data_IF_924469629826
#
_entry.id   IF_924469629826
#
_cell.length_a   1.000
_cell.length_b   1.000
_cell.length_c   1.000
_cell.angle_alpha   90.00
_cell.angle_beta   90.00
_cell.angle_gamma   90.00
#
_symmetry.space_group_name_H-M   'P 1'
#
loop_
_entity.id
_entity.type
_entity.pdbx_description
1 polymer ?
#
# COMPACT_ATOMS: atom_id res chain seq x y z
N UNK A 1 36.89 -2.03 2.47
CA UNK A 1 36.12 -3.56 2.27
C UNK A 1 34.55 -3.07 3.14
N UNK A 2 33.93 -3.52 2.40
CA UNK A 2 33.10 -4.37 1.49
C UNK A 2 31.57 -4.34 2.71
N UNK A 3 30.76 -4.25 2.49
CA UNK A 3 29.74 -4.26 0.99
C UNK A 3 28.91 -3.76 0.56
N UNK A 4 28.65 -3.57 -0.57
CA UNK A 4 27.18 -2.95 -1.32
C UNK A 4 26.12 -3.41 -1.09
N UNK A 5 25.09 -1.93 -0.74
CA UNK A 5 23.49 -1.80 -0.57
C UNK A 5 23.99 -0.87 -2.02
N UNK A 6 24.36 -1.93 -3.33
CA UNK A 6 23.92 -1.18 -4.46
C UNK A 6 22.66 -1.51 -4.40
N UNK A 7 21.12 -0.50 -4.76
CA UNK A 7 19.96 -1.09 -4.40
C UNK A 7 19.78 -1.57 -6.05
N UNK A 8 19.85 -2.14 -6.55
CA UNK A 8 19.53 -3.11 -7.90
C UNK A 8 18.18 -2.98 -7.77
N UNK A 9 17.53 -1.61 -8.34
CA UNK A 9 16.02 -1.82 -8.79
C UNK A 9 15.59 -2.51 -10.02
N UNK A 10 15.97 -3.88 -9.99
CA UNK A 10 15.91 -4.81 -10.74
C UNK A 10 14.27 -5.61 -11.00
N UNK A 11 13.47 -4.84 -10.02
CA UNK A 11 12.11 -5.45 -9.00
C UNK A 11 11.08 -5.13 -10.48
N UNK A 12 10.69 -4.94 -11.36
CA UNK A 12 9.79 -4.82 -11.83
C UNK A 12 10.14 -5.98 -13.50
N UNK A 13 10.53 -7.20 -12.79
CA UNK A 13 10.29 -8.38 -14.03
C UNK A 13 9.19 -9.11 -13.96
N UNK A 14 8.22 -8.69 -15.08
CA UNK A 14 7.06 -9.47 -15.57
C UNK A 14 7.14 -9.00 -17.25
N UNK A 15 7.89 -9.69 -18.16
CA UNK A 15 8.04 -9.45 -20.00
C UNK A 15 8.41 -7.85 -20.13
N UNK A 16 8.88 -7.38 -19.53
CA UNK A 16 9.59 -5.95 -19.86
C UNK A 16 11.28 -6.21 -20.10
N UNK A 17 11.55 -5.43 -21.05
CA UNK A 17 12.97 -5.44 -21.06
C UNK A 17 13.63 -4.29 -20.42
N UNK A 18 14.86 -4.53 -19.92
CA UNK A 18 16.09 -3.87 -18.92
C UNK A 18 15.96 -2.63 -19.84
N UNK A 19 15.91 -1.00 -19.32
CA UNK A 19 16.42 -0.26 -19.49
C UNK A 19 17.93 0.27 -20.30
N UNK A 20 18.89 -0.58 -19.57
CA UNK A 20 19.78 -0.74 -20.76
C UNK A 20 19.82 -1.75 -21.83
N UNK A 21 19.28 -2.64 -22.00
CA UNK A 21 18.51 -3.17 -23.02
C UNK A 21 18.46 -2.06 -24.22
N UNK A 22 16.95 -1.65 -24.01
CA UNK A 22 16.33 -0.42 -24.61
C UNK A 22 17.56 0.43 -24.74
N UNK A 23 17.75 1.19 -23.84
CA UNK A 23 19.10 2.03 -24.62
C UNK A 23 20.17 1.76 -25.40
N UNK A 24 20.48 0.55 -25.44
CA UNK A 24 21.04 -0.57 -26.50
C UNK A 24 20.89 -0.70 -27.72
N UNK A 25 19.21 -0.75 -27.69
CA UNK A 25 18.88 -1.09 -29.12
C UNK A 25 18.79 0.52 -29.92
N UNK A 26 17.87 1.67 -29.32
CA UNK A 26 17.99 3.19 -29.70
C UNK A 26 19.55 3.33 -29.72
N UNK A 27 20.91 3.20 -29.02
CA UNK A 27 22.03 3.52 -29.94
C UNK A 27 22.23 2.84 -30.75
N UNK A 28 22.19 1.62 -30.76
CA UNK A 28 22.54 0.35 -32.06
C UNK A 28 22.06 1.49 -33.41
N UNK A 29 20.48 1.52 -32.86
CA UNK A 29 19.45 2.34 -34.11
C UNK A 29 20.02 3.60 -35.08
N UNK A 30 20.50 4.41 -34.05
CA UNK A 30 20.63 5.98 -34.04
C UNK A 30 22.48 5.54 -35.30
N UNK A 31 23.47 4.85 -34.70
CA UNK A 31 24.57 4.51 -35.02
C UNK A 31 24.81 4.29 -36.32
N UNK A 32 23.66 2.52 -36.61
CA UNK A 32 23.66 2.22 -38.02
C UNK A 32 22.39 3.06 -38.91
N UNK A 33 21.77 3.89 -38.57
CA UNK A 33 20.81 4.42 -39.42
C UNK A 33 19.44 3.93 -39.63
N UNK A 34 19.30 2.48 -39.40
CA UNK A 34 18.09 2.18 -39.02
C UNK A 34 16.65 2.05 -39.17
N UNK A 35 15.74 1.97 -39.82
CA UNK A 35 14.56 1.96 -39.45
C UNK A 35 13.67 1.35 -38.46
N UNK A 36 13.00 1.70 -37.70
CA UNK A 36 12.44 0.66 -36.53
C UNK A 36 12.55 -0.70 -37.00
N UNK A 37 11.62 -1.26 -38.23
CA UNK A 37 11.21 -2.12 -38.24
C UNK A 37 13.00 -2.91 -38.49
N UNK A 38 13.74 -2.61 -39.45
CA UNK A 38 15.25 -3.51 -39.20
C UNK A 38 15.79 -3.47 -38.10
N UNK A 39 15.90 -2.78 -37.14
CA UNK A 39 16.24 -2.49 -35.38
C UNK A 39 15.58 -3.98 -35.15
N UNK A 40 14.00 -3.71 -35.16
CA UNK A 40 12.97 -4.64 -34.30
C UNK A 40 13.72 -6.28 -34.92
N UNK A 41 13.81 -6.39 -36.16
CA UNK A 41 14.31 -7.70 -36.60
C UNK A 41 15.67 -8.04 -36.51
N UNK A 42 16.71 -7.27 -36.20
CA UNK A 42 18.13 -7.35 -36.09
C UNK A 42 18.24 -7.69 -34.50
N UNK A 43 17.05 -7.11 -33.39
CA UNK A 43 17.26 -7.10 -32.16
C UNK A 43 15.77 -8.64 -31.83
N UNK A 44 15.01 -8.98 -32.83
CA UNK A 44 14.13 -10.02 -32.79
C UNK A 44 12.81 -9.33 -31.79
N UNK A 45 12.79 -8.26 -31.74
CA UNK A 45 11.94 -7.34 -30.96
C UNK A 45 10.72 -6.96 -31.78
N UNK A 46 9.48 -6.93 -30.97
CA UNK A 46 8.04 -6.35 -31.97
C UNK A 46 8.81 -5.15 -32.22
N UNK A 47 8.26 -4.28 -33.14
CA UNK A 47 8.13 -2.59 -33.89
C UNK A 47 7.49 -2.16 -33.09
N UNK A 48 6.88 -1.91 -32.59
CA UNK A 48 5.79 -1.43 -31.46
C UNK A 48 6.58 -1.06 -29.67
N UNK A 49 7.60 -1.88 -29.95
CA UNK A 49 8.05 -1.78 -28.60
C UNK A 49 9.49 -1.03 -29.23
N UNK A 50 9.99 -1.13 -30.03
CA UNK A 50 10.70 0.13 -30.43
C UNK A 50 10.88 1.52 -30.46
N UNK A 51 9.36 1.30 -30.82
CA UNK A 51 8.71 2.75 -31.21
C UNK A 51 8.64 3.43 -29.81
N UNK A 52 7.68 2.99 -29.09
CA UNK A 52 7.27 2.83 -27.56
C UNK A 52 8.66 3.46 -27.09
N UNK A 53 9.68 2.69 -26.82
CA UNK A 53 11.53 3.31 -26.72
C UNK A 53 11.89 4.75 -26.90
N UNK A 54 11.88 4.73 -28.05
CA UNK A 54 11.95 6.26 -28.97
C UNK A 54 11.16 6.83 -28.12
N UNK A 55 9.87 6.94 -27.80
CA UNK A 55 9.16 8.11 -27.58
C UNK A 55 8.98 8.13 -25.75
N UNK A 56 9.75 6.81 -24.86
CA UNK A 56 9.59 7.12 -23.56
C UNK A 56 10.52 5.70 -23.37
N UNK A 57 12.16 5.96 -22.74
CA UNK A 57 12.69 4.58 -22.36
C UNK A 57 12.79 3.78 -21.24
N UNK A 58 12.59 5.32 -20.40
CA UNK A 58 11.80 4.93 -18.96
C UNK A 58 10.40 4.00 -18.67
N UNK A 59 10.51 3.01 -17.81
CA UNK A 59 9.14 2.58 -17.55
C UNK A 59 7.93 3.40 -17.23
N UNK A 60 6.86 3.36 -17.70
CA UNK A 60 6.21 4.18 -16.79
C UNK A 60 5.83 4.01 -15.23
N UNK A 61 5.50 4.88 -14.27
CA UNK A 61 5.45 4.58 -13.24
C UNK A 61 3.71 4.18 -12.93
N UNK A 62 3.61 2.83 -12.31
CA UNK A 62 2.18 2.47 -11.68
C UNK A 62 2.03 3.37 -10.61
N UNK A 63 0.71 3.91 -11.12
CA UNK A 63 0.18 4.82 -10.47
C UNK A 63 -1.03 4.16 -9.73
N UNK A 64 -0.98 4.22 -8.30
CA UNK A 64 -2.03 3.49 -7.00
C UNK A 64 -3.10 3.73 -7.59
N UNK A 65 -3.87 3.05 -7.35
CA UNK A 65 -5.11 2.97 -7.83
C UNK A 65 -5.48 4.03 -6.71
N UNK A 66 -6.52 4.86 -6.50
CA UNK A 66 -7.61 5.75 -5.76
C UNK A 66 -8.72 4.12 -4.90
N UNK A 67 -8.56 4.31 -4.07
CA UNK A 67 -9.99 3.65 -3.10
C UNK A 67 -11.08 4.32 -2.90
N UNK A 68 -11.90 4.11 -2.39
CA UNK A 68 -12.67 4.71 -1.87
C UNK A 68 -12.60 5.32 -0.10
N UNK A 69 -11.62 4.95 0.72
CA UNK A 69 -12.00 5.01 1.65
C UNK A 69 -10.46 6.57 1.14
N UNK A 70 -10.63 7.89 1.97
CA UNK A 70 -9.23 8.23 1.93
C UNK A 70 -8.98 8.27 3.09
N UNK A 71 -7.50 7.91 3.10
CA UNK A 71 -6.62 7.76 4.43
C UNK A 71 -6.45 9.41 5.49
N UNK A 72 -6.41 9.69 4.76
CA UNK A 72 -6.43 11.60 6.15
C UNK A 72 -7.52 11.72 6.76
N UNK A 73 -8.67 11.13 5.87
CA UNK A 73 -9.74 11.63 6.80
C UNK A 73 -10.28 9.97 7.75
N UNK A 74 -9.76 8.81 6.98
CA UNK A 74 -9.79 7.81 8.59
C UNK A 74 -8.80 8.27 9.47
N UNK A 75 -7.81 9.19 9.54
CA UNK A 75 -7.05 9.58 10.58
C UNK A 75 -7.49 10.15 11.30
N UNK A 76 -7.94 11.11 10.86
CA UNK A 76 -9.13 12.45 11.61
C UNK A 76 -10.28 11.69 12.73
N UNK A 77 -11.28 10.95 11.78
CA UNK A 77 -11.73 9.94 11.92
C UNK A 77 -11.93 9.39 13.31
N UNK A 78 -10.14 8.48 13.17
CA UNK A 78 -9.85 8.01 14.78
C UNK A 78 -9.51 8.82 15.60
N UNK A 79 -8.85 9.77 15.19
CA UNK A 79 -8.75 10.96 16.55
C UNK A 79 -9.52 11.32 17.01
N UNK A 80 -10.86 11.86 16.31
CA UNK A 80 -12.01 12.34 17.16
C UNK A 80 -12.80 11.23 17.98
N UNK A 81 -12.60 10.49 17.33
CA UNK A 81 -13.47 9.24 18.12
C UNK A 81 -12.94 7.83 18.49
N UNK A 82 -12.06 7.88 19.12
CA UNK A 82 -10.83 6.82 19.38
C UNK A 82 -11.63 5.61 19.77
N UNK A 83 -13.11 5.82 20.72
CA UNK A 83 -13.44 4.59 20.62
C UNK A 83 -14.50 3.85 19.91
N UNK A 84 -14.61 4.58 18.61
CA UNK A 84 -15.63 4.05 17.71
C UNK A 84 -15.52 2.89 17.40
N UNK A 85 -16.49 1.62 16.92
CA UNK A 85 -16.56 0.61 16.31
C UNK A 85 -15.99 1.19 15.54
N UNK A 86 -15.48 -0.29 13.90
CA UNK A 86 -15.27 -0.12 12.91
C UNK A 86 -16.43 -0.27 12.07
N UNK A 87 -17.57 -0.72 12.46
CA UNK A 87 -19.06 -0.75 12.30
C UNK A 87 -19.55 0.82 11.85
N UNK A 88 -19.23 1.31 12.97
CA UNK A 88 -20.04 2.56 13.29
C UNK A 88 -19.08 3.69 12.34
N UNK A 89 -17.78 3.89 12.48
CA UNK A 89 -16.54 4.15 11.63
C UNK A 89 -17.21 4.36 9.54
N UNK A 90 -17.66 2.97 9.33
CA UNK A 90 -17.60 2.23 8.14
C UNK A 90 -19.41 2.65 7.68
N UNK A 91 -20.31 2.86 8.63
CA UNK A 91 -21.61 3.88 8.49
C UNK A 91 -21.22 5.61 7.81
N UNK A 92 -20.48 6.23 8.81
CA UNK A 92 -19.84 7.49 8.24
C UNK A 92 -19.23 7.87 6.80
N UNK A 93 -18.23 6.63 6.70
CA UNK A 93 -17.41 6.48 5.22
C UNK A 93 -18.48 5.99 3.93
N UNK A 94 -19.47 5.21 4.28
CA UNK A 94 -20.30 4.86 3.32
C UNK A 94 -19.72 3.48 3.03
N UNK A 95 -18.82 2.94 3.72
CA UNK A 95 -18.13 1.50 3.12
C UNK A 95 -18.56 -0.01 3.93
N UNK A 96 -18.12 -1.08 3.59
CA UNK A 96 -18.22 -2.39 4.44
C UNK A 96 -17.18 -1.90 5.63
N UNK A 97 -17.27 -2.74 6.28
CA UNK A 97 -17.19 -2.74 7.88
C UNK A 97 -15.08 -2.94 7.72
N UNK A 98 -15.20 -4.12 7.17
CA UNK A 98 -14.21 -5.01 6.53
C UNK A 98 -13.08 -3.72 5.67
N UNK A 99 -13.56 -3.04 5.06
CA UNK A 99 -12.84 -2.37 4.22
C UNK A 99 -12.04 -0.94 5.46
N UNK A 100 -12.49 -1.04 6.30
CA UNK A 100 -11.81 0.01 7.37
C UNK A 100 -10.95 -0.71 8.12
N UNK A 101 -11.35 -2.03 8.40
CA UNK A 101 -10.63 -2.98 9.21
C UNK A 101 -9.31 -3.03 7.89
N UNK A 102 -9.28 -2.65 7.00
CA UNK A 102 -7.92 -3.10 6.21
C UNK A 102 -7.07 -1.96 5.75
N UNK A 103 -7.96 -1.28 5.78
CA UNK A 103 -7.28 0.47 6.07
C UNK A 103 -6.67 0.39 7.09
N UNK A 104 -7.37 0.25 8.57
CA UNK A 104 -6.40 0.48 9.71
C UNK A 104 -5.60 -0.58 9.74
N UNK A 105 -5.67 -1.66 9.54
CA UNK A 105 -4.41 -2.49 9.42
C UNK A 105 -3.23 -2.11 8.52
N UNK A 106 -3.40 -1.69 7.66
CA UNK A 106 -2.40 -0.88 6.67
C UNK A 106 -1.54 -0.12 6.93
N UNK A 107 -2.49 0.87 7.83
CA UNK A 107 -1.85 1.72 8.45
C UNK A 107 -1.33 1.84 10.15
N UNK A 108 -1.35 0.27 10.65
CA UNK A 108 -0.73 0.23 11.50
C UNK A 108 -1.38 0.72 12.76
N UNK A 109 -2.75 1.62 12.48
CA UNK A 109 -3.60 1.94 13.67
C UNK A 109 -4.63 1.10 13.92
N UNK A 110 -3.56 -0.35 14.79
CA UNK A 110 -4.38 -1.34 15.76
C UNK A 110 -4.22 -1.22 16.87
N UNK A 111 -5.79 -1.17 17.84
CA UNK A 111 -5.71 -0.21 18.99
C UNK A 111 -5.57 -1.85 20.19
N UNK A 112 -4.39 -2.64 20.54
CA UNK A 112 -4.32 -3.78 21.62
C UNK A 112 -4.30 -3.41 22.77
N UNK A 113 -5.36 -3.36 23.46
CA UNK A 113 -6.74 -3.22 24.71
C UNK A 113 -5.12 -3.83 25.51
N UNK A 114 -4.37 -3.01 26.39
CA UNK A 114 -3.64 -3.75 27.70
C UNK A 114 -4.47 -3.63 28.79
N UNK A 115 -5.35 -4.95 28.59
CA UNK A 115 -5.71 -4.77 30.25
C UNK A 115 -5.15 -4.41 31.43
N UNK A 116 -4.77 -3.59 32.20
CA UNK A 116 -4.42 -4.00 33.55
C UNK A 116 -5.39 -4.52 34.47
N UNK A 117 -5.05 -5.92 34.71
CA UNK A 117 -5.95 -6.66 35.68
C UNK A 117 -5.81 -6.17 36.85
N UNK A 118 -6.17 -4.96 37.41
CA UNK A 118 -6.37 -5.16 38.42
C UNK A 118 -6.61 -6.32 39.32
N UNK A 119 -5.74 -6.93 40.57
CA UNK A 119 -6.37 -7.91 41.08
C UNK A 119 -7.68 -7.31 42.17
N UNK A 120 -8.40 -7.97 42.42
CA UNK A 120 -9.37 -7.76 43.68
C UNK A 120 -9.26 -7.68 45.02
N UNK A 121 -9.05 -6.29 44.76
CA UNK A 121 -8.77 -6.37 46.70
C UNK A 121 -9.79 -6.51 47.53
N UNK A 122 -9.61 -7.66 48.21
CA UNK A 122 -10.77 -7.80 49.33
C UNK A 122 -10.98 -6.88 50.21
N UNK A 123 -11.68 -5.84 50.05
CA UNK A 123 -12.89 -5.07 51.14
C UNK A 123 -13.49 -6.09 51.48
N UNK A 124 -13.70 -6.49 52.78
CA UNK A 124 -14.63 -6.65 53.59
C UNK A 124 -15.41 -5.05 53.97
N UNK A 125 -16.63 -5.01 53.22
CA UNK A 125 -17.99 -4.49 54.08
C UNK A 125 -19.26 -4.51 53.96
N UNK A 126 -19.97 -4.28 55.31
CA UNK A 126 -21.17 -5.16 55.98
C UNK A 126 -22.78 -3.82 55.95
N UNK A 127 -23.45 -5.08 55.23
CA UNK A 127 -24.60 -4.20 55.65
C UNK A 127 -25.45 -3.07 55.39
N UNK A 128 -26.45 -3.66 54.05
CA UNK A 128 -27.76 -2.68 54.71
C UNK A 128 -28.75 -3.60 54.98
N UNK A 129 -29.57 -4.01 56.09
CA UNK A 129 -30.86 -4.89 55.90
C UNK A 129 -31.72 -3.73 56.14
N UNK A 130 -32.59 -3.75 55.21
CA UNK A 130 -34.21 -3.51 55.32
C UNK A 130 -35.30 -4.38 55.50
N UNK A 131 -35.73 -4.36 56.88
CA UNK A 131 -36.89 -4.71 56.98
C UNK A 131 -38.08 -4.02 56.83
N UNK A 132 -38.71 -4.58 56.25
CA UNK A 132 -40.23 -3.88 55.62
C UNK A 132 -41.50 -4.31 56.02
N UNK A 133 -41.91 -4.53 56.97
CA UNK A 133 -43.27 -4.78 57.78
C UNK A 133 -44.66 -3.54 57.72
N UNK A 134 -45.23 -3.85 57.29
CA UNK A 134 -46.79 -3.33 57.33
C UNK A 134 -47.68 -4.87 56.28
#
# INVERSE_FOLDING_TARGET
MNIAKRLNCDDIIYMSYSIDFRRKVIFTMEEEGLSIRETAKQFRIGSASVSRWINQIEPKASTTRQRKIDKSELIKDVEQYPDAYQKERAERFGVCQKAIWQALKKMGLTYKKLYVIRKPTKTLDKRFNKKTTV
#
